data_IF_170890698008
#
_entry.id   IF_170890698008
#
_cell.length_a   1.000
_cell.length_b   1.000
_cell.length_c   1.000
_cell.angle_alpha   90.00
_cell.angle_beta   90.00
_cell.angle_gamma   90.00
#
_symmetry.space_group_name_H-M   'P 1'
#
loop_
_entity.id
_entity.type
_entity.pdbx_description
1 polymer ?
#
# COMPACT_ATOMS: atom_id res chain seq x y z
N UNK A 1 -4.42 19.93 -7.29
CA UNK A 1 -3.77 18.49 -7.24
C UNK A 1 -3.57 17.56 -8.72
N UNK A 2 -1.96 16.56 -8.16
CA UNK A 2 -1.87 16.18 -9.18
C UNK A 2 -2.93 14.98 -9.63
N UNK A 3 -2.84 14.59 -11.06
CA UNK A 3 -4.07 13.15 -10.46
C UNK A 3 -3.88 11.94 -10.45
N UNK A 4 -4.33 11.51 -9.75
CA UNK A 4 -3.80 10.17 -8.94
C UNK A 4 -3.27 9.34 -10.22
N UNK A 5 -1.88 8.76 -9.60
CA UNK A 5 -1.67 7.64 -10.45
C UNK A 5 -2.39 6.05 -10.56
N UNK A 6 -2.96 5.89 -11.79
CA UNK A 6 -3.73 4.78 -11.71
C UNK A 6 -3.35 3.86 -12.66
N UNK A 7 -3.24 2.53 -12.10
CA UNK A 7 -2.34 1.42 -12.82
C UNK A 7 -3.35 0.91 -13.36
N UNK A 8 -3.11 0.14 -14.71
CA UNK A 8 -4.08 -0.64 -15.49
C UNK A 8 -3.82 -1.59 -14.65
N UNK A 9 -5.24 -2.08 -14.10
CA UNK A 9 -5.59 -3.10 -13.27
C UNK A 9 -6.00 -4.23 -14.46
N UNK A 10 -6.08 -4.14 -15.52
CA UNK A 10 -6.42 -5.27 -16.40
C UNK A 10 -5.38 -6.49 -16.82
N UNK A 11 -5.87 -7.78 -17.03
CA UNK A 11 -4.72 -8.62 -17.37
C UNK A 11 -3.72 -7.88 -18.10
N UNK A 12 -3.90 -7.29 -19.11
CA UNK A 12 -3.05 -6.66 -20.22
C UNK A 12 -2.03 -5.75 -19.46
N UNK A 13 -2.18 -5.43 -18.46
CA UNK A 13 -1.47 -4.25 -17.72
C UNK A 13 0.03 -4.79 -16.79
N UNK A 14 0.17 -6.38 -17.02
CA UNK A 14 1.28 -6.75 -16.03
C UNK A 14 2.55 -5.96 -15.87
N UNK A 15 2.94 -5.48 -14.82
CA UNK A 15 4.19 -4.15 -14.50
C UNK A 15 5.34 -5.12 -14.46
N UNK A 16 6.33 -4.84 -15.22
CA UNK A 16 7.38 -5.13 -15.31
C UNK A 16 8.33 -5.72 -14.54
N UNK A 17 7.95 -4.59 -12.88
CA UNK A 17 8.95 -4.82 -11.97
C UNK A 17 7.17 -4.12 -11.25
N UNK A 18 7.36 -5.39 -10.04
CA UNK A 18 5.87 -5.08 -8.91
C UNK A 18 7.05 -5.50 -7.57
N UNK A 19 6.47 -3.82 -6.73
CA UNK A 19 7.21 -4.15 -5.60
C UNK A 19 6.00 -4.46 -4.65
N UNK A 20 6.26 -4.99 -3.54
CA UNK A 20 5.15 -5.46 -2.38
C UNK A 20 5.79 -4.66 -1.22
N UNK A 21 4.92 -3.31 -1.51
CA UNK A 21 5.41 -2.60 0.41
C UNK A 21 4.30 -2.77 1.15
N UNK A 22 3.10 -3.12 0.79
CA UNK A 22 2.05 -3.45 2.36
C UNK A 22 1.91 -4.70 2.58
N UNK A 23 2.80 -4.66 3.86
CA UNK A 23 3.64 -5.88 4.84
C UNK A 23 4.92 -5.74 4.79
N UNK A 24 5.29 -7.05 4.34
CA UNK A 24 6.88 -7.33 4.12
C UNK A 24 7.33 -7.19 2.38
N UNK A 25 8.18 -6.40 2.84
CA UNK A 25 8.87 -5.80 1.40
C UNK A 25 9.48 -6.98 0.45
N UNK A 26 8.91 -6.94 -0.78
CA UNK A 26 9.26 -8.39 -1.41
C UNK A 26 9.39 -7.46 -3.24
N UNK A 27 10.43 -7.88 -3.87
CA UNK A 27 9.89 -7.89 -5.36
C UNK A 27 9.95 -8.77 -6.36
N UNK A 28 9.18 -8.22 -7.45
CA UNK A 28 8.64 -9.56 -8.56
C UNK A 28 9.42 -9.10 -9.68
N UNK A 29 9.93 -9.48 -10.90
CA UNK A 29 10.58 -9.51 -11.91
C UNK A 29 11.42 -8.44 -12.36
N UNK A 30 12.50 -8.44 -11.22
CA UNK A 30 13.79 -8.21 -11.16
C UNK A 30 14.25 -9.24 -9.75
N UNK A 31 15.76 -9.41 -10.31
CA UNK A 31 16.42 -10.16 -9.19
C UNK A 31 16.89 -9.51 -8.06
N UNK A 32 16.76 -9.95 -7.16
CA UNK A 32 17.76 -9.36 -6.06
C UNK A 32 19.16 -8.69 -6.05
N UNK A 33 18.93 -7.36 -5.81
CA UNK A 33 20.38 -6.84 -6.24
C UNK A 33 21.42 -7.18 -5.22
N UNK A 34 22.47 -7.85 -5.71
CA UNK A 34 23.41 -8.41 -5.10
C UNK A 34 24.62 -7.75 -4.28
N UNK A 35 25.00 -8.26 -3.03
CA UNK A 35 25.49 -7.86 -1.87
C UNK A 35 25.20 -6.37 -0.99
N UNK A 36 26.12 -6.17 -0.75
CA UNK A 36 25.95 -5.24 0.61
C UNK A 36 25.26 -4.01 0.72
N UNK A 37 24.76 -3.75 -0.32
CA UNK A 37 23.87 -2.47 -0.94
C UNK A 37 22.81 -2.97 -1.04
N UNK A 38 22.45 -4.04 -1.15
CA UNK A 38 21.16 -4.31 -2.08
C UNK A 38 19.79 -3.37 -0.69
N UNK A 39 19.95 -3.38 0.37
CA UNK A 39 19.04 -2.85 1.41
C UNK A 39 18.79 -1.66 1.16
N UNK A 40 20.09 -0.90 0.59
CA UNK A 40 19.52 1.13 0.08
C UNK A 40 19.47 0.87 -1.24
N UNK A 41 19.47 0.36 -2.40
CA UNK A 41 19.11 0.14 -3.19
C UNK A 41 17.07 -0.41 -3.09
N UNK A 42 16.45 -0.95 -1.94
CA UNK A 42 15.38 -1.59 -2.18
C UNK A 42 14.58 -0.53 -1.26
N UNK A 43 15.24 0.72 0.15
CA UNK A 43 14.83 1.68 0.30
C UNK A 43 14.82 2.93 -0.79
N UNK A 44 15.57 2.96 -1.46
CA UNK A 44 15.75 4.09 -2.62
C UNK A 44 14.42 3.64 -3.68
N UNK A 45 13.87 2.81 -3.54
CA UNK A 45 12.73 2.67 -4.92
C UNK A 45 11.54 2.28 -3.86
N UNK A 46 11.68 2.10 -2.62
CA UNK A 46 10.44 2.21 -1.78
C UNK A 46 10.22 3.85 -1.48
N UNK A 47 10.93 4.53 -1.65
CA UNK A 47 10.96 6.16 -1.73
C UNK A 47 10.25 6.67 -3.13
N UNK A 48 10.66 6.52 -3.76
CA UNK A 48 10.49 6.35 -5.49
C UNK A 48 9.11 6.19 -5.48
N UNK A 49 8.35 5.13 -5.24
CA UNK A 49 7.32 4.63 -5.51
C UNK A 49 5.98 5.07 -4.60
N UNK A 50 6.42 5.48 -3.30
CA UNK A 50 5.82 6.54 -2.44
C UNK A 50 5.34 8.15 -3.23
N UNK A 51 6.63 8.67 -3.94
CA UNK A 51 6.88 10.00 -4.65
C UNK A 51 6.68 9.78 -5.82
N UNK A 52 5.61 9.66 -6.53
CA UNK A 52 5.10 9.29 -8.15
C UNK A 52 5.57 10.34 -8.62
N UNK A 53 5.47 11.68 -8.19
CA UNK A 53 5.41 13.13 -8.22
C UNK A 53 7.06 13.71 -8.81
N UNK A 54 7.71 12.02 -8.13
CA UNK A 54 9.10 12.70 -8.78
C UNK A 54 10.21 13.13 -7.82
N UNK A 55 11.55 12.68 -7.51
CA UNK A 55 12.03 13.31 -6.03
C UNK A 55 13.29 13.42 -6.61
N UNK A 56 13.78 14.80 -6.29
CA UNK A 56 14.83 15.53 -6.58
C UNK A 56 15.89 14.48 -6.06
N UNK A 57 17.15 14.45 -6.67
CA UNK A 57 18.44 13.45 -6.50
C UNK A 57 18.83 13.79 -4.72
N UNK A 58 18.56 15.59 -4.42
CA UNK A 58 19.31 16.18 -3.43
C UNK A 58 17.96 15.77 -2.15
N UNK A 59 17.17 15.30 -2.37
CA UNK A 59 16.09 15.16 -1.29
C UNK A 59 16.03 13.41 -0.90
N UNK A 60 16.10 12.54 -2.38
CA UNK A 60 16.52 11.18 -2.51
C UNK A 60 17.91 10.55 -1.29
N UNK A 61 19.00 11.10 -1.25
CA UNK A 61 20.30 11.55 -0.53
C UNK A 61 20.15 11.24 0.84
N UNK A 62 19.07 13.27 0.91
CA UNK A 62 19.07 13.19 2.63
C UNK A 62 18.63 12.73 3.89
N UNK A 63 17.14 11.78 2.84
CA UNK A 63 16.46 10.37 2.96
C UNK A 63 17.39 9.27 3.70
N UNK A 64 18.10 8.89 2.01
CA UNK A 64 18.63 7.83 2.70
C UNK A 64 19.84 7.60 3.56
N UNK A 65 20.76 9.01 3.36
CA UNK A 65 21.80 9.51 4.46
C UNK A 65 21.28 10.58 5.39
N UNK A 66 20.78 10.19 6.87
CA UNK A 66 20.60 11.51 7.48
C UNK A 66 21.53 12.74 7.82
N UNK A 67 22.81 12.10 7.84
CA UNK A 67 24.37 12.60 8.09
C UNK A 67 24.80 13.19 7.23
N UNK A 68 24.32 12.86 5.71
CA UNK A 68 24.60 13.54 4.77
C UNK A 68 25.75 12.29 4.16
N UNK A 69 25.67 12.73 2.33
CA UNK A 69 26.74 11.96 1.73
C UNK A 69 27.42 12.30 0.64
N UNK A 70 28.66 12.04 -0.16
CA UNK A 70 29.05 12.91 -1.28
C UNK A 70 27.95 12.81 -2.42
N UNK A 71 28.41 13.81 -3.16
CA UNK A 71 27.90 13.78 -4.61
C UNK A 71 28.12 12.47 -5.25
N UNK A 72 28.99 11.93 -5.56
CA UNK A 72 29.92 10.49 -6.49
C UNK A 72 29.40 9.69 -5.99
N UNK A 73 29.09 9.24 -4.34
CA UNK A 73 28.11 8.20 -3.79
C UNK A 73 26.98 8.06 -4.21
N UNK A 74 26.35 9.20 -4.25
CA UNK A 74 25.14 9.43 -4.74
C UNK A 74 24.66 9.23 -6.07
N UNK A 75 25.59 9.43 -7.03
CA UNK A 75 25.46 9.26 -8.08
C UNK A 75 25.73 7.40 -8.22
N UNK A 76 26.65 7.49 -8.03
CA UNK A 76 27.07 5.91 -7.92
C UNK A 76 26.04 4.92 -7.48
N UNK A 77 24.80 5.45 -6.24
CA UNK A 77 24.01 4.74 -6.41
C UNK A 77 22.73 4.88 -6.98
N UNK A 78 22.63 6.29 -7.65
CA UNK A 78 21.92 6.51 -9.15
C UNK A 78 21.74 5.87 -10.19
N UNK A 79 23.27 5.45 -10.72
CA UNK A 79 23.69 4.71 -11.90
C UNK A 79 23.15 2.91 -11.22
N UNK A 80 23.58 2.48 -9.92
CA UNK A 80 23.41 1.17 -9.48
C UNK A 80 21.59 0.85 -9.66
N UNK A 81 20.44 2.08 -9.57
CA UNK A 81 19.69 1.63 -9.20
C UNK A 81 18.96 2.04 -10.80
N UNK A 82 19.12 2.68 -11.48
CA UNK A 82 19.31 2.49 -13.20
C UNK A 82 19.77 1.35 -14.01
N UNK A 83 20.54 0.90 -13.30
CA UNK A 83 21.18 -0.54 -13.96
C UNK A 83 20.30 -2.12 -13.06
N UNK A 84 19.78 -1.86 -11.92
CA UNK A 84 19.21 -2.98 -11.38
C UNK A 84 18.02 -2.75 -11.96
N UNK A 85 16.85 -1.45 -12.15
CA UNK A 85 15.78 -1.33 -12.61
C UNK A 85 15.96 -1.78 -14.26
N UNK A 86 16.91 -1.33 -14.74
CA UNK A 86 16.82 -1.74 -16.35
C UNK A 86 15.89 -0.73 -16.87
N UNK A 87 15.84 -1.25 -18.50
CA UNK A 87 15.23 -0.54 -19.32
C UNK A 87 13.24 -1.18 -19.76
N UNK A 88 12.77 -0.25 -20.18
CA UNK A 88 11.55 -0.40 -21.24
C UNK A 88 12.02 -1.32 -22.29
N UNK A 89 10.70 -2.21 -23.01
CA UNK A 89 10.97 -2.64 -24.29
C UNK A 89 11.77 -1.73 -25.43
N UNK A 90 11.03 -0.79 -25.38
CA UNK A 90 11.73 0.47 -26.15
C UNK A 90 13.25 1.00 -26.09
N UNK A 91 13.81 0.42 -24.70
CA UNK A 91 15.20 0.67 -24.78
C UNK A 91 15.08 2.26 -24.04
N UNK A 92 13.81 2.70 -23.54
CA UNK A 92 14.14 3.81 -22.23
C UNK A 92 14.40 3.34 -20.81
N UNK A 93 15.25 4.25 -20.03
CA UNK A 93 15.35 3.74 -18.99
C UNK A 93 14.19 3.96 -17.50
N UNK A 94 14.24 2.65 -16.92
CA UNK A 94 12.88 2.84 -16.12
C UNK A 94 12.95 3.56 -14.87
N UNK A 95 14.04 4.20 -14.61
CA UNK A 95 14.75 5.21 -13.67
C UNK A 95 15.09 6.67 -14.75
N UNK A 96 14.39 7.91 -14.52
CA UNK A 96 14.50 8.92 -15.49
C UNK A 96 14.85 10.15 -14.44
N UNK A 97 15.51 11.03 -15.41
CA UNK A 97 15.43 12.31 -14.43
C UNK A 97 14.52 12.88 -15.56
N UNK A 98 13.84 13.76 -14.87
CA UNK A 98 12.32 14.95 -15.94
C UNK A 98 13.22 16.09 -16.38
N UNK A 99 12.80 17.13 -16.89
CA UNK A 99 12.88 18.17 -17.29
C UNK A 99 13.28 19.40 -16.16
N UNK A 100 12.58 19.22 -14.81
CA UNK A 100 12.65 19.64 -13.56
C UNK A 100 14.11 18.97 -13.18
N UNK A 101 14.33 17.70 -13.60
CA UNK A 101 15.46 17.61 -12.82
C UNK A 101 15.50 16.44 -11.35
N UNK A 102 13.86 16.35 -11.23
CA UNK A 102 13.34 15.03 -10.63
C UNK A 102 13.51 13.29 -10.99
N UNK A 103 13.98 12.99 -10.25
CA UNK A 103 14.08 10.86 -10.59
C UNK A 103 12.15 10.93 -10.86
N UNK A 104 12.04 10.05 -11.66
CA UNK A 104 10.78 9.80 -11.87
C UNK A 104 10.66 8.28 -12.32
N UNK A 105 10.16 7.12 -11.88
CA UNK A 105 10.04 5.99 -12.44
C UNK A 105 8.78 5.85 -13.72
N UNK A 106 9.49 4.48 -14.62
CA UNK A 106 8.52 4.07 -15.77
C UNK A 106 6.91 3.67 -15.17
N UNK A 107 5.81 4.05 -15.70
CA UNK A 107 4.79 2.98 -15.56
C UNK A 107 4.72 1.99 -15.29
N UNK A 108 5.39 1.00 -15.78
CA UNK A 108 5.89 -0.41 -15.46
C UNK A 108 6.37 -0.71 -14.34
N UNK A 109 6.79 0.11 -13.53
CA UNK A 109 7.31 -0.14 -12.24
C UNK A 109 6.43 0.18 -11.25
N UNK A 110 5.53 -0.88 -10.72
CA UNK A 110 4.39 -0.64 -9.81
C UNK A 110 4.47 -1.06 -8.34
N UNK A 111 3.90 -0.89 -7.11
CA UNK A 111 3.48 -1.41 -5.80
C UNK A 111 2.19 -1.40 -5.78
N UNK A 112 2.49 -2.62 -5.01
CA UNK A 112 1.22 -2.77 -4.42
C UNK A 112 0.34 -1.91 -3.30
N UNK A 113 1.02 -0.98 -3.38
CA UNK A 113 -0.09 0.34 -2.74
C UNK A 113 -0.81 1.15 -4.03
N UNK A 114 0.01 1.52 -4.96
CA UNK A 114 -0.60 2.15 -6.25
C UNK A 114 -1.93 0.96 -7.21
N UNK A 115 -1.54 -0.27 -6.81
CA UNK A 115 -2.73 -0.90 -7.20
C UNK A 115 -3.79 -0.86 -6.59
N UNK A 116 -3.51 -1.12 -4.87
CA UNK A 116 -5.01 -0.64 -4.14
C UNK A 116 -5.46 0.63 -4.09
N UNK A 117 -4.60 1.38 -4.13
CA UNK A 117 -5.42 2.88 -4.38
C UNK A 117 -5.96 2.80 -5.83
N UNK A 118 -5.53 2.05 -6.74
CA UNK A 118 -6.22 2.24 -8.50
C UNK A 118 -7.74 1.02 -8.02
N UNK A 119 -7.37 0.34 -7.15
CA UNK A 119 -8.86 -0.81 -7.28
C UNK A 119 -9.82 -0.08 -6.44
N UNK A 120 -8.90 0.50 -5.66
CA UNK A 120 -10.36 1.42 -4.66
C UNK A 120 -10.84 2.62 -5.42
N UNK A 121 -10.06 3.20 -5.82
CA UNK A 121 -10.96 4.33 -7.01
C UNK A 121 -11.55 3.97 -7.81
N UNK A 122 -11.26 2.63 -8.94
CA UNK A 122 -12.07 1.89 -10.03
C UNK A 122 -13.23 1.79 -9.41
N UNK A 123 -13.54 1.12 -7.86
CA UNK A 123 -14.58 0.27 -7.74
C UNK A 123 -15.37 1.72 -7.15
N UNK A 124 -15.11 2.83 -6.88
CA UNK A 124 -15.94 3.92 -5.85
C UNK A 124 -15.75 5.10 -7.39
N UNK A 125 -15.30 5.30 -7.80
CA UNK A 125 -15.81 6.14 -8.79
C UNK A 125 -15.21 5.93 -10.61
N UNK A 126 -14.85 4.91 -10.74
CA UNK A 126 -14.57 4.11 -12.04
C UNK A 126 -15.46 3.46 -12.37
N UNK A 127 -15.13 2.21 -12.88
CA UNK A 127 -16.43 0.88 -13.48
C UNK A 127 -16.69 0.72 -12.47
N UNK A 128 -16.59 -0.04 -11.82
CA UNK A 128 -17.15 -0.40 -10.28
C UNK A 128 -18.35 0.31 -9.80
N UNK A 129 -18.21 1.40 -9.75
CA UNK A 129 -18.91 2.50 -9.46
C UNK A 129 -20.67 2.28 -9.81
N UNK A 130 -20.68 1.86 -11.22
CA UNK A 130 -21.89 1.58 -11.25
C UNK A 130 -22.47 0.03 -11.55
N UNK A 131 -21.40 -0.87 -11.31
CA UNK A 131 -21.12 -2.26 -11.86
C UNK A 131 -21.26 -3.02 -10.13
N UNK A 132 -21.65 -3.10 -9.42
CA UNK A 132 -21.79 -3.52 -8.22
C UNK A 132 -20.99 -5.53 -8.29
N UNK A 133 -21.21 -6.02 -9.23
CA UNK A 133 -20.52 -7.19 -9.07
C UNK A 133 -18.82 -6.92 -9.64
N UNK A 134 -18.72 -5.82 -10.69
CA UNK A 134 -17.21 -5.26 -10.83
C UNK A 134 -16.99 -4.62 -9.38
N UNK A 135 -17.87 -4.16 -8.82
CA UNK A 135 -16.99 -2.92 -7.16
C UNK A 135 -16.90 -4.64 -6.41
N UNK A 136 -17.10 -5.11 -5.86
CA UNK A 136 -17.25 -5.92 -5.03
C UNK A 136 -15.60 -6.79 -5.44
N UNK A 137 -15.61 -7.32 -6.98
CA UNK A 137 -14.27 -8.09 -6.98
C UNK A 137 -13.03 -7.25 -7.07
N UNK A 138 -13.34 -6.15 -7.35
CA UNK A 138 -12.08 -4.87 -6.95
C UNK A 138 -11.75 -4.64 -5.95
N UNK A 139 -12.90 -4.32 -4.77
CA UNK A 139 -12.82 -4.75 -3.32
C UNK A 139 -12.01 -5.59 -2.76
N UNK A 140 -12.52 -6.98 -2.77
CA UNK A 140 -11.82 -8.17 -2.62
C UNK A 140 -10.38 -8.29 -2.89
N UNK A 141 -9.88 -7.70 -4.37
CA UNK A 141 -8.72 -7.89 -4.82
C UNK A 141 -7.79 -6.72 -4.34
N UNK A 142 -8.66 -5.82 -3.70
CA UNK A 142 -7.72 -4.60 -3.16
C UNK A 142 -7.37 -5.01 -1.32
N UNK A 143 -8.30 -5.42 -1.05
CA UNK A 143 -8.43 -6.48 0.68
C UNK A 143 -7.16 -7.15 0.56
N UNK A 144 -6.97 -7.97 -0.46
CA UNK A 144 -6.08 -9.08 -0.31
C UNK A 144 -4.48 -9.04 -0.48
N UNK A 145 -4.13 -7.69 -1.19
CA UNK A 145 -3.12 -6.58 -1.35
C UNK A 145 -2.31 -6.43 0.20
N UNK A 146 -3.60 -6.80 0.74
CA UNK A 146 -3.15 -6.05 2.65
C UNK A 146 -2.28 -6.78 3.75
N UNK A 147 -1.14 -6.86 3.43
CA UNK A 147 -0.48 -8.24 3.98
C UNK A 147 -0.15 -8.09 5.44
N UNK A 148 -0.81 -6.76 6.18
CA UNK A 148 0.51 -5.87 7.04
C UNK A 148 0.93 -4.83 7.01
N UNK A 149 1.04 -3.46 7.97
CA UNK A 149 1.72 -2.19 8.14
C UNK A 149 2.57 -1.98 6.92
N UNK A 150 2.52 -0.87 6.55
CA UNK A 150 3.69 -0.81 5.54
C UNK A 150 5.29 -0.78 5.79
N UNK A 151 5.74 -1.56 4.96
CA UNK A 151 7.25 -2.32 5.07
C UNK A 151 6.99 -2.74 5.75
N UNK A 152 6.64 -3.85 6.64
CA UNK A 152 6.79 -4.88 7.69
C UNK A 152 8.15 -5.41 7.89
N UNK A 153 9.15 -5.25 8.68
CA UNK A 153 10.21 -5.84 9.22
C UNK A 153 11.43 -4.83 8.90
N UNK A 154 11.25 -3.79 8.69
CA UNK A 154 12.37 -2.75 8.38
C UNK A 154 13.40 -2.97 9.02
N UNK A 155 14.97 -3.40 8.23
CA UNK A 155 15.84 -3.13 9.24
C UNK A 155 16.19 -1.81 10.41
N UNK A 156 16.38 -1.81 11.39
CA UNK A 156 16.77 -1.12 11.95
C UNK A 156 17.97 -0.15 11.68
N UNK A 157 17.54 1.33 11.94
CA UNK A 157 18.12 2.77 11.46
C UNK A 157 17.65 2.65 9.98
N UNK A 158 17.26 2.28 9.42
CA UNK A 158 16.41 2.18 7.80
C UNK A 158 15.27 2.63 7.77
N UNK A 159 14.92 3.26 6.91
CA UNK A 159 13.12 4.09 6.46
C UNK A 159 13.04 5.35 7.36
N UNK A 160 14.23 6.01 8.09
CA UNK A 160 13.38 6.77 9.12
C UNK A 160 13.10 7.69 8.31
N UNK A 161 12.61 8.37 6.77
CA UNK A 161 12.00 9.08 6.43
C UNK A 161 10.46 8.97 5.81
N UNK A 162 10.05 7.35 6.26
CA UNK A 162 8.96 7.46 6.68
C UNK A 162 8.20 7.68 8.03
N UNK A 163 8.42 8.31 9.11
CA UNK A 163 8.12 8.68 10.00
C UNK A 163 7.29 10.11 9.80
N UNK A 164 8.34 11.19 8.69
CA UNK A 164 7.63 12.19 8.25
C UNK A 164 6.60 11.64 6.93
N UNK A 165 6.39 11.04 6.80
CA UNK A 165 5.04 10.65 5.20
C UNK A 165 3.81 10.06 5.77
N UNK A 166 2.77 10.95 5.33
CA UNK A 166 1.11 11.41 6.24
C UNK A 166 0.61 9.40 5.17
N UNK A 167 1.40 8.87 4.62
CA UNK A 167 0.81 7.12 4.23
C UNK A 167 0.80 6.35 5.58
N UNK A 168 1.53 6.68 6.57
CA UNK A 168 1.48 5.92 8.00
C UNK A 168 -0.02 5.89 8.38
N UNK A 169 -0.60 7.50 8.36
CA UNK A 169 -1.89 8.07 8.64
C UNK A 169 -2.98 7.55 7.84
N UNK A 170 -2.43 7.65 6.49
CA UNK A 170 -3.70 7.39 5.39
C UNK A 170 -3.35 5.83 5.20
N UNK A 171 -2.66 5.08 5.01
CA UNK A 171 -3.00 3.73 4.83
C UNK A 171 -3.89 3.29 5.59
N UNK A 172 -3.97 2.90 6.57
CA UNK A 172 -4.69 2.40 7.94
C UNK A 172 -6.42 3.14 7.26
N UNK A 173 -6.38 4.25 6.99
CA UNK A 173 -7.87 5.18 6.83
C UNK A 173 -8.28 4.32 5.14
N UNK A 174 -7.90 4.11 4.51
CA UNK A 174 -7.54 3.57 3.50
C UNK A 174 -8.04 2.11 3.41
N UNK A 175 -7.49 1.45 4.11
CA UNK A 175 -7.83 -0.27 4.28
C UNK A 175 -9.31 -0.13 5.16
N UNK A 176 -9.28 0.93 6.00
CA UNK A 176 -10.74 0.78 6.81
C UNK A 176 -11.73 1.21 5.86
N UNK A 177 -11.34 1.60 4.88
CA UNK A 177 -12.84 2.26 3.79
C UNK A 177 -13.26 1.17 2.96
N UNK A 178 -11.91 0.51 2.33
CA UNK A 178 -11.80 -0.70 1.46
C UNK A 178 -12.80 -1.82 2.32
N UNK A 179 -12.41 -2.05 3.56
CA UNK A 179 -12.85 -3.33 4.73
C UNK A 179 -14.13 -2.74 4.53
N UNK A 180 -14.75 -1.58 5.16
CA UNK A 180 -16.28 -0.91 5.19
C UNK A 180 -17.46 -1.38 3.98
N UNK A 181 -16.38 -0.73 2.70
CA UNK A 181 -17.11 -1.09 1.73
C UNK A 181 -17.70 -2.52 0.84
N UNK A 182 -16.61 -3.21 1.31
CA UNK A 182 -16.74 -4.80 1.48
C UNK A 182 -18.02 -5.50 1.96
N UNK A 183 -17.49 -5.01 3.84
CA UNK A 183 -18.44 -5.25 4.06
C UNK A 183 -19.97 -5.28 3.88
N UNK A 184 -20.12 -3.84 3.37
CA UNK A 184 -21.52 -3.51 2.99
C UNK A 184 -22.07 -4.44 2.07
N UNK A 185 -21.08 -4.77 0.89
CA UNK A 185 -21.59 -5.69 -0.24
C UNK A 185 -21.90 -6.77 -0.02
N UNK A 186 -21.41 -7.36 0.97
CA UNK A 186 -21.47 -8.98 1.96
C UNK A 186 -22.61 -8.59 2.32
N UNK A 187 -23.20 -8.18 3.53
CA UNK A 187 -24.41 -7.59 4.62
C UNK A 187 -25.22 -7.53 3.41
N UNK A 188 -25.84 -6.87 2.34
CA UNK A 188 -26.41 -6.34 1.91
C UNK A 188 -27.05 -7.78 0.43
N UNK A 189 -26.24 -8.93 1.03
CA UNK A 189 -26.43 -10.46 0.12
C UNK A 189 -26.92 -11.45 1.37
N UNK A 190 -27.02 -10.88 2.04
CA UNK A 190 -27.28 -12.12 3.44
C UNK A 190 -25.69 -12.48 4.04
N UNK A 191 -24.88 -12.51 3.39
CA UNK A 191 -23.42 -13.04 3.74
C UNK A 191 -22.60 -12.27 5.01
N UNK A 192 -23.26 -12.69 5.81
CA UNK A 192 -22.86 -12.00 7.15
C UNK A 192 -21.30 -12.48 7.84
N UNK A 193 -20.76 -13.36 7.38
CA UNK A 193 -19.82 -14.43 7.46
C UNK A 193 -18.77 -13.50 6.81
N UNK A 194 -18.71 -13.40 5.37
CA UNK A 194 -17.79 -12.99 4.67
C UNK A 194 -17.84 -11.24 4.93
N UNK A 195 -19.00 -10.68 5.30
CA UNK A 195 -18.81 -9.46 6.24
C UNK A 195 -17.91 -9.41 7.33
N UNK A 196 -17.69 -10.23 7.94
CA UNK A 196 -16.90 -10.29 9.24
C UNK A 196 -15.78 -10.89 8.57
N UNK A 197 -15.10 -11.33 7.94
CA UNK A 197 -13.81 -11.78 6.97
C UNK A 197 -13.34 -10.27 6.91
N UNK A 198 -14.42 -9.99 5.91
CA UNK A 198 -13.45 -8.35 5.48
C UNK A 198 -13.23 -7.45 6.46
N UNK A 199 -14.05 -6.78 7.80
CA UNK A 199 -13.98 -6.45 8.76
C UNK A 199 -12.83 -6.46 9.51
N UNK A 200 -12.44 -8.15 9.86
CA UNK A 200 -11.18 -8.59 10.47
C UNK A 200 -9.93 -8.46 9.74
N UNK A 201 -9.92 -8.31 8.42
CA UNK A 201 -9.30 -8.09 7.58
C UNK A 201 -8.49 -6.99 7.76
N UNK A 202 -9.24 -6.09 7.84
CA UNK A 202 -8.91 -4.49 7.44
C UNK A 202 -8.75 -3.85 9.38
N UNK A 203 -9.42 -4.74 9.98
CA UNK A 203 -8.82 -4.32 11.26
C UNK A 203 -7.41 -4.76 11.77
N UNK A 204 -7.16 -5.85 11.00
CA UNK A 204 -5.50 -6.10 10.89
C UNK A 204 -4.28 -4.96 11.09
N UNK A 205 -5.02 -3.93 9.95
CA UNK A 205 -4.04 -2.69 9.42
C UNK A 205 -4.54 -1.84 9.93
N UNK A 206 -5.71 -1.75 10.48
CA UNK A 206 -6.51 -0.68 10.97
C UNK A 206 -7.02 -0.60 12.41
N UNK A 207 -6.57 -1.55 13.69
CA UNK A 207 -7.22 -1.63 14.57
C UNK A 207 -7.67 -1.24 15.26
N UNK A 208 -7.08 0.87 15.14
CA UNK A 208 -7.91 1.99 16.15
C UNK A 208 -9.20 2.63 15.43
N UNK A 209 -9.60 1.87 14.07
CA UNK A 209 -10.92 2.75 13.37
C UNK A 209 -12.30 2.22 13.93
N UNK A 210 -12.98 3.32 14.67
CA UNK A 210 -13.88 2.75 15.12
C UNK A 210 -15.27 2.31 14.41
N UNK A 211 -15.44 3.13 13.14
CA UNK A 211 -16.38 2.03 12.45
C UNK A 211 -16.12 1.27 12.00
N UNK A 212 -14.74 0.46 11.75
CA UNK A 212 -14.97 -0.78 11.47
C UNK A 212 -15.29 -1.97 13.14
N UNK A 213 -14.90 -1.34 14.11
CA UNK A 213 -15.73 -2.36 15.05
C UNK A 213 -17.39 -2.11 15.11
N UNK A 214 -17.65 -1.38 14.91
CA UNK A 214 -19.42 -1.12 14.80
C UNK A 214 -19.67 -2.01 13.54
N UNK A 215 -19.14 -1.84 12.84
CA UNK A 215 -19.62 -2.55 11.23
C UNK A 215 -19.44 -4.16 11.83
N UNK A 216 -18.42 -4.61 12.50
CA UNK A 216 -18.77 -5.88 12.80
C UNK A 216 -19.13 -6.42 13.63
N UNK A 217 -19.53 -5.30 14.92
CA UNK A 217 -21.11 -5.60 15.86
C UNK A 217 -22.19 -5.72 14.94
N UNK A 218 -22.29 -5.29 13.61
CA UNK A 218 -23.72 -5.61 13.74
C UNK A 218 -23.54 -6.40 12.11
N UNK A 219 -22.43 -6.96 11.41
CA UNK A 219 -22.53 -8.10 10.90
C UNK A 219 -22.18 -9.57 11.88
N UNK A 220 -22.08 -9.37 12.98
CA UNK A 220 -22.07 -10.65 14.05
C UNK A 220 -23.46 -10.54 14.41
N UNK A 221 -23.90 -9.62 15.06
CA UNK A 221 -25.25 -9.44 15.12
C UNK A 221 -26.05 -10.37 14.12
N UNK A 222 -26.02 -10.40 12.74
CA UNK A 222 -26.63 -11.00 11.52
C UNK A 222 -26.23 -12.03 11.64
N UNK A 223 -25.57 -12.81 12.17
CA UNK A 223 -25.44 -14.60 11.98
C UNK A 223 -26.49 -14.79 13.61
N UNK A 224 -27.08 -13.87 14.03
CA UNK A 224 -27.80 -14.44 15.13
C UNK A 224 -27.05 -15.32 16.04
N UNK A 225 -25.84 -15.52 16.34
CA UNK A 225 -24.94 -15.59 17.64
C UNK A 225 -24.82 -14.80 18.79
N UNK A 226 -25.74 -14.87 19.57
CA UNK A 226 -25.43 -13.71 20.76
C UNK A 226 -23.96 -13.98 21.60
N UNK A 227 -23.24 -14.92 21.62
CA UNK A 227 -22.36 -15.21 22.25
C UNK A 227 -21.15 -15.27 21.40
N UNK A 228 -20.94 -14.90 20.25
CA UNK A 228 -20.39 -14.69 19.48
C UNK A 228 -20.33 -12.84 19.24
N UNK A 229 -21.24 -12.25 19.90
CA UNK A 229 -21.28 -10.78 19.66
C UNK A 229 -20.76 -10.19 21.10
N UNK A 230 -21.93 -10.86 21.90
CA UNK A 230 -21.02 -10.76 23.40
C UNK A 230 -19.46 -10.82 23.21
N UNK A 231 -18.50 -11.69 23.08
CA UNK A 231 -17.21 -11.62 22.76
C UNK A 231 -16.52 -10.31 21.66
N UNK A 232 -17.22 -10.46 20.71
CA UNK A 232 -16.82 -9.09 19.85
C UNK A 232 -16.46 -7.69 20.77
N UNK A 233 -18.04 -7.51 21.47
CA UNK A 233 -18.18 -6.48 22.18
C UNK A 233 -17.13 -6.33 23.16
N UNK A 234 -16.67 -7.23 24.18
CA UNK A 234 -15.61 -7.37 25.14
C UNK A 234 -14.74 -7.18 24.63
N UNK A 235 -14.21 -7.27 23.71
CA UNK A 235 -12.89 -7.31 22.94
C UNK A 235 -12.78 -5.77 22.47
N UNK A 236 -13.63 -5.30 22.14
CA UNK A 236 -13.65 -3.52 21.68
C UNK A 236 -13.49 -3.23 23.27
N UNK A 237 -14.38 -3.62 24.30
CA UNK A 237 -14.13 -2.73 25.64
C UNK A 237 -13.21 -2.84 26.30
N UNK A 238 -11.87 -3.83 25.99
CA UNK A 238 -10.84 -4.36 26.50
C UNK A 238 -10.03 -2.88 25.79
N UNK A 239 -10.17 -3.30 24.50
CA UNK A 239 -9.06 -2.25 23.31
C UNK A 239 -9.11 -1.07 24.04
N UNK A 240 -10.65 -0.56 24.39
CA UNK A 240 -11.03 0.95 24.46
C UNK A 240 -10.36 1.69 25.95
N UNK A 241 -10.18 0.16 27.08
CA UNK A 241 -9.85 0.65 28.34
C UNK A 241 -8.19 0.60 28.42
N UNK A 242 -7.77 -0.01 27.53
CA UNK A 242 -6.38 0.04 27.49
C UNK A 242 -6.05 1.53 26.92
N UNK A 243 -6.71 2.06 26.53
CA UNK A 243 -6.60 3.60 25.95
C UNK A 243 -6.74 4.49 26.62
N UNK A 244 -7.33 4.46 27.85
CA UNK A 244 -7.11 5.17 29.23
C UNK A 244 -7.37 6.42 28.59
N UNK A 245 -8.69 7.39 28.78
CA UNK A 245 -8.85 8.26 29.22
C UNK A 245 -8.02 9.04 30.11
#
# INVERSE_FOLDING_TARGET
AAPPFLVDVTEQGRPAVYARLVGTYEIIGLETPDGERSPLLHEALALLLLHREGVHPRVLASALWPRGVTDDVRDALLDRLRDWLGNEPDGSPRLRTDDTGRLTLAKSVVSDLDVLRSLYHEATQGRGAGNRAVRGRMLTDALVLVRGPLLADRPRGRYGWLTHEIIDAQLPLLVADIGLALSEFHLEKGRAEKAIEALDAALGSAPGDERLWNELLRATHATEDPARLQQVAADLMARSGARGL
#
